data_IF_457081566221
#
_entry.id   IF_457081566221
#
_cell.length_a   1.000
_cell.length_b   1.000
_cell.length_c   1.000
_cell.angle_alpha   90.00
_cell.angle_beta   90.00
_cell.angle_gamma   90.00
#
_symmetry.space_group_name_H-M   'P 1'
#
loop_
_entity.id
_entity.type
_entity.pdbx_description
1 polymer ?
#
# COMPACT_ATOMS: atom_id res chain seq x y z
N UNK A 1 -51.94 -16.11 62.61
CA UNK A 1 -51.63 -15.22 62.15
C UNK A 1 -51.06 -14.72 60.99
N UNK A 2 -51.13 -13.94 60.06
CA UNK A 2 -50.35 -14.23 58.43
C UNK A 2 -50.29 -12.56 58.79
N UNK A 3 -49.43 -11.86 58.06
CA UNK A 3 -48.71 -10.66 57.73
C UNK A 3 -47.26 -10.77 56.78
N UNK A 4 -47.44 -10.74 55.24
CA UNK A 4 -46.64 -10.06 54.69
C UNK A 4 -46.02 -9.46 54.59
N UNK A 5 -44.52 -9.42 53.85
CA UNK A 5 -44.76 -8.80 52.69
C UNK A 5 -43.54 -8.89 51.38
N UNK A 6 -43.57 -9.76 50.70
CA UNK A 6 -43.45 -9.23 49.02
C UNK A 6 -41.86 -8.91 49.07
N UNK A 7 -41.05 -9.54 48.64
CA UNK A 7 -39.74 -9.38 47.83
C UNK A 7 -39.47 -10.06 46.67
N UNK A 8 -40.21 -10.17 45.60
CA UNK A 8 -39.88 -10.73 44.26
C UNK A 8 -39.58 -9.36 43.55
N UNK A 9 -37.59 -9.80 43.76
CA UNK A 9 -36.98 -8.49 43.02
C UNK A 9 -35.98 -9.80 42.12
N UNK A 10 -36.72 -10.76 41.05
CA UNK A 10 -36.20 -10.60 39.66
C UNK A 10 -35.10 -10.70 39.35
N UNK A 11 -34.35 -11.52 39.01
CA UNK A 11 -33.57 -12.17 38.00
C UNK A 11 -32.61 -10.55 36.77
N UNK A 12 -31.81 -10.12 37.24
CA UNK A 12 -31.62 -9.06 36.74
C UNK A 12 -30.15 -8.42 36.94
N UNK A 13 -28.86 -9.72 36.32
CA UNK A 13 -27.90 -9.19 36.30
C UNK A 13 -26.76 -10.58 35.45
N UNK A 14 -27.65 -10.65 34.82
CA UNK A 14 -26.69 -11.69 33.70
C UNK A 14 -27.55 -11.92 31.76
N UNK A 15 -26.92 -10.42 32.02
CA UNK A 15 -26.72 -10.31 30.85
C UNK A 15 -25.85 -9.34 29.99
N UNK A 16 -24.94 -10.29 28.98
CA UNK A 16 -24.21 -9.70 28.03
C UNK A 16 -22.89 -9.53 28.40
N UNK A 17 -22.08 -10.30 28.40
CA UNK A 17 -21.13 -11.55 27.14
C UNK A 17 -20.46 -10.05 26.44
N UNK A 18 -19.27 -10.25 26.60
CA UNK A 18 -18.60 -9.70 25.38
C UNK A 18 -18.66 -8.45 24.64
N UNK A 19 -18.37 -7.47 25.24
CA UNK A 19 -17.95 -6.23 23.92
C UNK A 19 -16.63 -7.22 23.58
N UNK A 20 -16.72 -7.99 22.36
CA UNK A 20 -15.78 -8.33 21.63
C UNK A 20 -15.20 -6.81 21.19
N UNK A 21 -14.03 -6.80 21.17
CA UNK A 21 -13.44 -5.90 20.32
C UNK A 21 -13.02 -6.44 18.99
N UNK A 22 -14.38 -6.31 18.11
CA UNK A 22 -13.92 -6.59 16.78
C UNK A 22 -13.50 -4.47 16.48
N UNK A 23 -12.56 -5.12 16.68
CA UNK A 23 -11.16 -4.22 15.83
C UNK A 23 -11.14 -4.79 14.72
N UNK A 24 -12.70 -4.41 13.88
CA UNK A 24 -12.76 -4.82 12.76
C UNK A 24 -11.16 -4.66 11.89
N UNK A 25 -10.37 -5.66 11.77
CA UNK A 25 -9.01 -4.91 10.39
C UNK A 25 -9.62 -4.30 9.67
N UNK A 26 -9.48 -3.02 9.51
CA UNK A 26 -9.60 -2.29 8.22
C UNK A 26 -9.17 -3.02 7.39
N UNK A 27 -9.70 -3.66 6.70
CA UNK A 27 -8.85 -4.45 5.15
C UNK A 27 -9.23 -3.24 4.93
N UNK A 28 -7.89 -2.66 4.51
CA UNK A 28 -7.71 -1.68 3.45
C UNK A 28 -7.62 -2.26 1.93
N UNK A 29 -8.87 -1.88 1.54
CA UNK A 29 -8.44 -2.85 -0.17
C UNK A 29 -7.40 -2.37 -1.15
N UNK A 30 -6.90 -3.14 -1.65
CA UNK A 30 -6.01 -2.26 -2.48
C UNK A 30 -6.80 -1.47 -3.27
N UNK A 31 -6.55 -0.24 -2.96
CA UNK A 31 -6.55 0.98 -3.65
C UNK A 31 -6.10 0.97 -5.21
N UNK A 32 -7.20 1.53 -6.37
CA UNK A 32 -6.32 1.45 -7.79
C UNK A 32 -5.09 2.23 -7.57
N UNK A 33 -5.25 3.20 -6.33
CA UNK A 33 -3.96 4.24 -6.38
C UNK A 33 -2.62 3.82 -6.00
N UNK A 34 -3.06 2.39 -4.67
CA UNK A 34 -1.64 1.86 -4.51
C UNK A 34 -0.75 1.44 -5.24
N UNK A 35 -1.56 0.94 -6.57
CA UNK A 35 -1.21 0.24 -7.37
C UNK A 35 -0.07 1.06 -8.42
N UNK A 36 -0.78 2.16 -8.62
CA UNK A 36 -0.11 3.03 -9.94
C UNK A 36 0.81 3.72 -9.18
N UNK A 37 0.35 4.18 -7.68
CA UNK A 37 1.81 4.68 -6.88
C UNK A 37 3.11 3.91 -7.19
N UNK A 38 2.28 2.67 -6.65
CA UNK A 38 3.84 1.62 -6.42
C UNK A 38 4.52 1.90 -8.13
N UNK A 39 3.54 1.61 -9.20
CA UNK A 39 4.77 1.84 -10.72
C UNK A 39 5.19 3.21 -10.75
N UNK A 40 4.89 4.04 -10.44
CA UNK A 40 6.17 5.35 -10.22
C UNK A 40 7.12 5.29 -9.54
N UNK A 41 6.73 4.78 -7.47
CA UNK A 41 8.33 4.58 -6.77
C UNK A 41 8.98 3.61 -7.71
N UNK A 42 8.69 2.53 -8.28
CA UNK A 42 9.92 1.21 -8.38
C UNK A 42 10.38 1.94 -9.82
N UNK A 43 10.01 2.62 -10.78
CA UNK A 43 10.48 3.64 -11.21
C UNK A 43 11.75 4.73 -11.09
N UNK A 44 11.23 5.09 -10.37
CA UNK A 44 12.20 6.02 -9.62
C UNK A 44 13.20 5.37 -8.99
N UNK A 45 13.40 4.65 -8.08
CA UNK A 45 14.18 4.18 -7.59
C UNK A 45 15.10 3.16 -8.58
N UNK A 46 14.74 2.08 -9.18
CA UNK A 46 15.39 2.19 -10.40
C UNK A 46 16.27 3.18 -10.90
N UNK A 47 15.79 4.22 -11.24
CA UNK A 47 16.43 5.31 -11.76
C UNK A 47 17.55 5.63 -11.07
N UNK A 48 17.53 5.47 -9.93
CA UNK A 48 18.40 5.83 -8.69
C UNK A 48 19.59 5.00 -8.57
N UNK A 49 19.13 3.61 -8.36
CA UNK A 49 20.09 2.47 -8.45
C UNK A 49 20.13 1.55 -9.13
N UNK A 50 19.81 1.48 -10.78
CA UNK A 50 20.24 0.48 -11.40
C UNK A 50 20.86 1.27 -12.53
N UNK A 51 21.89 0.87 -12.97
CA UNK A 51 23.32 1.06 -14.01
C UNK A 51 22.73 1.44 -15.48
N UNK A 52 22.96 3.17 -15.83
CA UNK A 52 22.46 3.53 -17.30
C UNK A 52 20.69 3.37 -17.18
N UNK A 53 20.38 3.63 -15.96
CA UNK A 53 18.44 3.33 -16.05
C UNK A 53 18.24 4.83 -15.63
N UNK A 54 17.41 5.66 -16.23
CA UNK A 54 16.64 7.24 -16.10
C UNK A 54 15.44 7.12 -16.29
N UNK A 55 14.49 7.88 -15.28
CA UNK A 55 13.20 8.10 -15.59
C UNK A 55 13.20 9.15 -16.95
N UNK A 56 11.79 8.40 -17.95
CA UNK A 56 11.84 9.05 -18.92
C UNK A 56 10.67 10.22 -18.68
N UNK A 57 11.32 11.38 -18.52
CA UNK A 57 10.27 12.46 -18.24
C UNK A 57 9.25 12.96 -18.64
N UNK A 58 9.21 12.45 -20.15
CA UNK A 58 8.03 12.98 -21.15
C UNK A 58 6.84 12.04 -20.35
N UNK A 59 7.29 10.52 -20.29
CA UNK A 59 6.08 9.26 -20.60
C UNK A 59 5.73 9.45 -18.68
N UNK A 60 6.81 9.59 -17.84
CA UNK A 60 6.59 9.72 -16.25
C UNK A 60 5.83 11.25 -15.87
N UNK A 61 5.87 12.12 -16.64
CA UNK A 61 4.78 13.35 -16.20
C UNK A 61 3.36 12.74 -16.97
N UNK A 62 3.36 12.32 -18.18
CA UNK A 62 1.89 12.20 -18.96
C UNK A 62 1.51 11.09 -17.87
N UNK A 63 1.75 10.10 -17.05
CA UNK A 63 1.92 8.96 -16.89
C UNK A 63 1.41 9.37 -15.32
N UNK A 64 1.79 10.02 -14.51
CA UNK A 64 1.51 11.39 -13.52
C UNK A 64 0.33 11.54 -13.46
N UNK A 65 0.25 12.45 -14.67
CA UNK A 65 -1.05 13.41 -14.72
C UNK A 65 -1.92 12.66 -15.05
N UNK A 66 -2.63 10.99 -16.04
CA UNK A 66 -3.36 10.55 -15.83
C UNK A 66 -3.89 9.36 -14.84
N UNK A 67 -2.92 9.55 -13.89
CA UNK A 67 -3.19 8.60 -12.90
C UNK A 67 -3.22 9.49 -11.60
N UNK A 68 -3.67 10.96 -12.24
CA UNK A 68 -3.75 11.70 -10.83
C UNK A 68 -2.91 12.05 -9.62
N UNK A 69 -2.17 11.64 -9.51
CA UNK A 69 -0.93 11.57 -8.88
C UNK A 69 0.16 12.90 -8.77
N UNK A 70 0.09 13.35 -8.12
CA UNK A 70 0.71 14.93 -7.24
C UNK A 70 2.20 14.39 -6.66
N UNK A 71 3.06 15.94 -6.95
CA UNK A 71 4.35 14.94 -5.70
C UNK A 71 4.40 14.85 -4.80
N UNK A 72 3.23 15.17 -3.52
CA UNK A 72 2.93 15.33 -2.33
C UNK A 72 3.01 13.12 -2.25
N UNK A 73 1.81 12.66 -3.37
CA UNK A 73 1.56 11.28 -3.19
C UNK A 73 3.02 10.26 -2.84
N UNK A 74 4.10 10.70 -4.03
CA UNK A 74 5.14 9.82 -4.06
C UNK A 74 5.93 10.19 -2.88
N UNK A 75 5.55 11.20 -2.04
CA UNK A 75 6.87 11.65 -0.85
C UNK A 75 5.93 11.46 0.14
N UNK A 76 4.80 11.62 0.24
CA UNK A 76 4.06 11.45 1.80
C UNK A 76 4.79 10.39 2.68
N UNK A 77 4.93 10.74 4.05
CA UNK A 77 5.18 9.88 4.73
C UNK A 77 4.21 8.76 5.60
N UNK A 78 3.10 9.03 5.13
CA UNK A 78 2.38 8.10 5.98
C UNK A 78 1.55 7.39 4.16
N UNK A 79 1.90 5.52 3.74
CA UNK A 79 1.58 5.03 3.35
C UNK A 79 0.56 4.16 3.69
N UNK A 80 -0.25 3.54 2.93
CA UNK A 80 -0.98 2.26 3.28
C UNK A 80 -0.12 1.30 3.38
N UNK A 81 -0.53 0.63 5.04
CA UNK A 81 0.26 -0.61 5.13
C UNK A 81 0.54 -1.46 3.69
N UNK A 82 0.14 -2.07 2.78
CA UNK A 82 0.09 -2.62 1.55
C UNK A 82 1.24 -2.03 0.67
N UNK A 83 0.76 -0.87 0.70
CA UNK A 83 2.37 -0.19 -0.66
C UNK A 83 3.47 0.01 0.62
N UNK A 84 3.77 0.04 1.61
CA UNK A 84 4.95 -0.20 2.42
C UNK A 84 5.52 -1.55 2.29
N UNK A 85 4.40 -2.97 2.48
CA UNK A 85 4.89 -3.79 2.72
C UNK A 85 5.31 -4.22 0.91
N UNK A 86 4.78 -3.82 -0.71
CA UNK A 86 5.04 -4.21 -1.48
C UNK A 86 6.87 -3.46 -1.83
N UNK A 87 6.82 -2.40 -1.11
CA UNK A 87 8.45 -1.62 -1.20
C UNK A 87 9.38 -2.08 -0.32
N UNK A 88 8.94 -2.58 0.64
CA UNK A 88 9.76 -3.29 1.78
C UNK A 88 10.29 -4.64 1.13
N UNK A 89 9.10 -5.58 0.37
CA UNK A 89 9.62 -6.48 -0.62
C UNK A 89 10.53 -6.24 -1.91
N UNK A 90 10.14 -4.93 -2.09
CA UNK A 90 11.20 -4.36 -3.28
C UNK A 90 12.25 -4.64 -2.82
N UNK A 91 13.04 -3.60 -1.80
CA UNK A 91 13.93 -3.16 -0.83
C UNK A 91 14.47 -4.52 -1.26
N UNK A 92 13.83 -5.63 -0.14
CA UNK A 92 14.78 -7.07 0.53
C UNK A 92 15.10 -7.32 -0.86
N UNK A 93 14.52 -7.86 -2.50
CA UNK A 93 14.91 -7.60 -3.46
C UNK A 93 15.79 -7.14 -4.11
N UNK A 94 15.98 -6.08 -3.94
CA UNK A 94 17.34 -4.89 -4.61
C UNK A 94 18.83 -6.02 -3.68
N UNK A 95 18.66 -5.94 -2.52
CA UNK A 95 19.17 -6.01 -1.23
C UNK A 95 20.11 -7.76 -1.61
N UNK A 96 19.13 -8.58 -2.11
CA UNK A 96 19.65 -9.86 -2.05
C UNK A 96 20.29 -10.25 -3.72
N UNK A 97 19.36 -9.44 -4.62
CA UNK A 97 19.91 -9.81 -6.12
C UNK A 97 19.70 -8.35 -7.12
N UNK A 98 20.45 -7.37 -6.94
CA UNK A 98 20.08 -6.09 -7.52
C UNK A 98 20.43 -6.40 -8.98
N UNK A 99 20.92 -6.84 -9.29
CA UNK A 99 20.79 -7.03 -10.84
C UNK A 99 19.03 -7.76 -11.57
N UNK A 100 19.44 -9.11 -11.13
CA UNK A 100 17.72 -9.52 -11.37
C UNK A 100 16.80 -8.63 -11.05
N UNK A 101 16.70 -7.80 -10.38
CA UNK A 101 15.71 -6.80 -9.63
C UNK A 101 15.76 -5.85 -10.76
N UNK A 102 16.64 -4.93 -10.88
CA UNK A 102 16.92 -3.97 -12.30
C UNK A 102 16.40 -4.11 -13.13
N UNK A 103 16.60 -6.12 -13.95
CA UNK A 103 16.31 -6.43 -14.96
C UNK A 103 14.75 -6.46 -15.20
N UNK A 104 14.15 -7.25 -14.12
CA UNK A 104 13.05 -7.60 -13.70
C UNK A 104 12.02 -5.91 -14.08
N UNK A 105 12.46 -4.82 -13.31
CA UNK A 105 11.77 -3.26 -13.38
C UNK A 105 12.11 -2.72 -14.59
N UNK A 106 13.48 -3.10 -15.41
CA UNK A 106 13.75 -2.21 -17.18
C UNK A 106 12.84 -3.33 -17.95
N UNK A 107 12.20 -4.24 -17.36
CA UNK A 107 11.13 -5.04 -18.07
C UNK A 107 9.82 -4.61 -18.08
N UNK A 108 9.22 -4.47 -17.10
CA UNK A 108 7.74 -3.60 -16.58
C UNK A 108 8.19 -2.28 -17.03
N UNK A 109 9.00 -1.19 -17.14
CA UNK A 109 8.81 0.11 -16.90
C UNK A 109 9.83 0.09 -18.22
N UNK A 110 10.29 -0.38 -18.94
CA UNK A 110 11.21 0.57 -20.18
C UNK A 110 10.96 0.65 -21.60
N UNK A 111 11.49 0.86 -22.89
CA UNK A 111 10.90 1.04 -23.79
C UNK A 111 9.67 -0.20 -24.31
N UNK A 112 8.80 -0.09 -24.81
CA UNK A 112 7.72 -1.10 -24.93
C UNK A 112 7.21 -1.56 -24.03
N UNK A 113 7.24 -1.18 -22.95
CA UNK A 113 6.26 -1.59 -21.84
C UNK A 113 5.23 -0.85 -21.78
N UNK A 114 4.16 -0.84 -21.11
CA UNK A 114 2.37 -0.70 -20.90
C UNK A 114 2.96 1.12 -20.65
N UNK A 115 3.80 1.13 -19.86
CA UNK A 115 4.12 2.69 -19.03
C UNK A 115 5.00 3.20 -19.41
N UNK A 116 6.09 2.64 -19.74
CA UNK A 116 7.33 3.22 -20.58
C UNK A 116 8.05 4.10 -19.61
N UNK A 117 8.15 4.02 -18.57
CA UNK A 117 8.70 5.03 -17.05
C UNK A 117 10.03 5.03 -17.04
N UNK A 118 10.79 4.39 -18.05
CA UNK A 118 12.41 4.36 -17.96
C UNK A 118 12.65 4.47 -19.09
N UNK A 119 14.02 5.14 -19.37
CA UNK A 119 15.21 4.97 -20.95
C UNK A 119 16.29 4.58 -20.63
N UNK A 120 16.99 4.67 -21.53
CA UNK A 120 18.78 4.29 -21.30
C UNK A 120 19.29 5.20 -21.49
N UNK A 121 19.81 5.54 -20.36
CA UNK A 121 20.87 6.98 -20.02
C UNK A 121 21.99 7.12 -20.63
#
# INVERSE_FOLDING_TARGET
MILRSSLGSALAATAWIAFGFTAQPHREQATPQDTVLLSGIEADLASRRCEGVRIDAEHFRAFSSRAQLSHADFFQKTRSVRLQAALDDLDTRLRRDRRAACDAIWVAYGPGSALQLLRRG
#
